data_IF_309317827651
#
_entry.id   IF_309317827651
#
_cell.length_a   1.000
_cell.length_b   1.000
_cell.length_c   1.000
_cell.angle_alpha   90.00
_cell.angle_beta   90.00
_cell.angle_gamma   90.00
#
_symmetry.space_group_name_H-M   'P 1'
#
loop_
_entity.id
_entity.type
_entity.pdbx_description
1 polymer ?
#
# COMPACT_ATOMS: atom_id res chain seq x y z
N UNK A 1 -5.23 -9.22 16.55
CA UNK A 1 -4.71 -8.53 17.08
C UNK A 1 -2.96 -8.42 16.68
N UNK A 2 -2.13 -8.47 15.70
CA UNK A 2 -0.99 -9.24 15.94
C UNK A 2 -0.72 -7.34 14.66
N UNK A 3 -0.28 -6.76 15.75
CA UNK A 3 -0.01 -5.35 15.08
C UNK A 3 1.31 -5.18 14.52
N UNK A 4 1.76 -4.03 13.81
CA UNK A 4 3.02 -4.17 13.43
C UNK A 4 4.03 -2.98 13.66
N UNK A 5 3.80 -2.42 14.51
CA UNK A 5 4.01 -1.36 15.27
C UNK A 5 4.00 -1.54 16.91
N UNK A 6 3.86 -0.44 17.45
CA UNK A 6 4.07 -0.95 18.87
C UNK A 6 2.30 -1.00 19.39
N UNK A 7 2.13 -1.70 20.66
CA UNK A 7 1.08 -2.55 20.96
C UNK A 7 0.17 -1.69 21.88
N UNK A 8 -1.27 -1.62 21.20
CA UNK A 8 -2.11 -0.72 21.71
C UNK A 8 -2.12 -1.51 23.39
N UNK A 9 -2.48 0.09 24.25
CA UNK A 9 -2.02 -0.59 26.20
C UNK A 9 -3.41 -0.75 26.55
N UNK A 10 -3.45 -2.28 26.74
CA UNK A 10 -4.78 -3.12 27.02
C UNK A 10 -4.66 -2.39 28.55
N UNK A 11 -3.69 -2.50 28.63
CA UNK A 11 -3.76 -2.63 30.67
C UNK A 11 -4.32 -1.27 30.82
N UNK A 12 -3.62 -0.35 30.23
CA UNK A 12 -3.45 1.49 30.35
C UNK A 12 -5.43 1.79 30.23
N UNK A 13 -5.97 1.16 29.00
CA UNK A 13 -7.47 1.36 28.67
C UNK A 13 -7.95 0.84 29.99
N UNK A 14 -7.93 -0.06 30.58
CA UNK A 14 -8.80 -0.99 31.77
C UNK A 14 -7.89 -0.03 32.86
N UNK A 15 -7.04 0.24 33.31
CA UNK A 15 -6.81 1.44 34.11
C UNK A 15 -7.72 2.83 34.50
N UNK A 16 -7.71 3.39 33.13
CA UNK A 16 -8.56 4.09 32.94
C UNK A 16 -10.36 4.20 32.88
N UNK A 17 -10.66 2.79 32.49
CA UNK A 17 -11.73 2.54 33.15
C UNK A 17 -12.54 2.15 34.26
N UNK A 18 -11.02 2.01 35.35
CA UNK A 18 -11.47 1.67 37.10
C UNK A 18 -11.34 2.47 37.42
N UNK A 19 -11.12 3.77 37.16
CA UNK A 19 -10.90 5.32 37.34
C UNK A 19 -12.69 5.89 37.60
N UNK A 20 -13.64 5.23 36.00
CA UNK A 20 -14.51 5.83 35.85
C UNK A 20 -14.48 6.41 34.82
N UNK A 21 -15.61 6.89 33.77
CA UNK A 21 -15.35 7.35 32.56
C UNK A 21 -16.98 8.00 32.71
N UNK A 22 -17.11 9.44 32.23
CA UNK A 22 -18.01 10.08 32.66
C UNK A 22 -18.74 10.04 31.00
N UNK A 23 -17.83 9.90 30.09
CA UNK A 23 -18.01 10.49 28.33
C UNK A 23 -16.97 9.76 27.77
N UNK A 24 -17.44 8.64 26.80
CA UNK A 24 -16.38 8.11 25.93
C UNK A 24 -17.11 8.65 24.75
N UNK A 25 -15.91 9.02 23.73
CA UNK A 25 -15.69 9.48 22.16
C UNK A 25 -15.09 8.12 21.56
N UNK A 26 -15.87 7.38 20.70
CA UNK A 26 -15.33 5.95 20.14
C UNK A 26 -15.74 6.52 18.74
N UNK A 27 -14.62 6.16 17.71
CA UNK A 27 -14.11 6.05 16.13
C UNK A 27 -15.27 5.30 15.87
N UNK A 28 -16.47 5.99 15.08
CA UNK A 28 -17.81 4.68 14.36
C UNK A 28 -18.10 4.61 13.41
N UNK A 29 -16.43 5.25 12.13
CA UNK A 29 -16.34 4.69 10.87
C UNK A 29 -16.26 3.40 10.68
N UNK A 30 -16.48 2.28 11.41
CA UNK A 30 -16.70 1.15 10.67
C UNK A 30 -17.83 -0.14 11.39
N UNK A 31 -18.40 0.97 11.97
CA UNK A 31 -19.62 0.43 13.80
C UNK A 31 -20.57 -0.70 12.92
N UNK A 32 -21.15 -0.20 11.28
CA UNK A 32 -22.19 -0.58 11.12
C UNK A 32 -21.55 -2.14 10.29
N UNK A 33 -20.57 -2.72 10.20
CA UNK A 33 -19.73 -3.84 9.86
C UNK A 33 -19.42 -4.72 10.79
N UNK A 34 -20.30 -6.09 10.81
CA UNK A 34 -19.90 -6.66 11.78
C UNK A 34 -18.69 -7.40 11.70
N UNK A 35 -18.23 -8.40 12.95
CA UNK A 35 -16.67 -9.00 12.83
C UNK A 35 -15.96 -8.16 13.45
N UNK A 36 -14.31 -8.80 13.07
CA UNK A 36 -13.15 -8.04 13.56
C UNK A 36 -12.40 -8.01 12.19
N UNK A 37 -12.01 -6.70 12.00
CA UNK A 37 -10.43 -6.39 11.52
C UNK A 37 -9.62 -7.26 10.96
N UNK A 38 -9.70 -8.17 9.84
CA UNK A 38 -8.21 -8.90 9.42
C UNK A 38 -6.88 -8.14 10.15
N UNK A 39 -6.11 -9.28 10.85
CA UNK A 39 -4.78 -8.92 11.17
C UNK A 39 -3.85 -8.40 9.81
N UNK A 40 -3.29 -7.67 10.25
CA UNK A 40 -1.90 -6.77 9.09
C UNK A 40 -0.92 -7.95 8.58
N UNK A 41 -0.29 -8.50 9.77
CA UNK A 41 0.07 -10.41 9.40
C UNK A 41 -0.24 -11.11 8.23
N UNK A 42 -1.77 -10.87 8.47
CA UNK A 42 -2.45 -12.05 7.26
C UNK A 42 -2.00 -10.87 6.00
N UNK A 43 -2.77 -9.49 6.08
CA UNK A 43 -2.56 -9.17 4.49
C UNK A 43 -0.85 -9.04 4.38
N UNK A 44 0.00 -8.77 4.99
CA UNK A 44 1.34 -8.68 4.36
C UNK A 44 1.68 -10.24 4.03
N UNK A 45 1.42 -11.00 4.45
CA UNK A 45 1.62 -12.88 3.97
C UNK A 45 0.92 -12.50 2.20
N UNK A 46 -0.28 -12.17 2.28
CA UNK A 46 -1.06 -12.09 0.84
C UNK A 46 -0.12 -11.49 -0.03
N UNK A 47 -0.03 -10.39 0.57
CA UNK A 47 1.13 -9.57 -0.76
C UNK A 47 2.68 -9.79 -0.94
N UNK A 48 3.23 -10.72 0.56
CA UNK A 48 4.23 -11.60 -0.53
C UNK A 48 4.16 -12.61 -1.23
N UNK A 49 3.46 -13.55 -0.93
CA UNK A 49 2.59 -14.30 -2.42
C UNK A 49 2.14 -13.60 -3.56
N UNK A 50 1.49 -12.41 -3.65
CA UNK A 50 1.50 -12.04 -4.78
C UNK A 50 2.65 -11.26 -5.96
N UNK A 51 3.94 -10.22 -4.90
CA UNK A 51 5.02 -10.38 -4.80
C UNK A 51 5.80 -10.75 -5.48
N UNK A 52 5.88 -12.24 -4.92
CA UNK A 52 6.88 -13.12 -5.08
C UNK A 52 6.50 -14.19 -6.34
N UNK A 53 5.80 -14.63 -6.68
CA UNK A 53 5.11 -14.69 -7.88
C UNK A 53 4.48 -14.06 -8.99
N UNK A 54 4.85 -12.90 -8.95
CA UNK A 54 4.29 -11.71 -10.08
C UNK A 54 5.41 -12.03 -11.25
N UNK A 55 5.07 -12.06 -12.61
CA UNK A 55 6.31 -12.62 -13.53
C UNK A 55 6.54 -11.58 -14.31
N UNK A 56 6.30 -10.22 -13.88
CA UNK A 56 7.22 -8.97 -14.56
C UNK A 56 7.53 -7.62 -13.16
N UNK A 57 7.26 -6.78 -13.42
CA UNK A 57 7.31 -5.39 -12.52
C UNK A 57 5.79 -5.61 -11.49
N UNK A 58 5.73 -5.33 -10.38
CA UNK A 58 4.71 -5.20 -8.97
C UNK A 58 4.63 -3.72 -9.18
N UNK A 59 3.28 -3.03 -9.50
CA UNK A 59 2.85 -1.98 -8.62
C UNK A 59 2.29 -2.23 -7.72
N UNK A 60 2.91 -1.20 -6.53
CA UNK A 60 1.33 -1.38 -5.29
C UNK A 60 1.39 0.25 -5.01
N UNK A 61 -0.10 0.23 -5.12
CA UNK A 61 -0.64 1.88 -4.25
C UNK A 61 -0.60 1.38 -3.17
N UNK A 62 -0.86 2.70 -2.28
CA UNK A 62 -0.75 2.98 -1.33
C UNK A 62 -0.99 4.17 -0.64
N UNK A 63 -1.92 5.07 0.25
CA UNK A 63 -1.58 5.91 1.12
C UNK A 63 -0.56 6.53 1.72
N UNK A 64 -0.09 7.61 1.93
CA UNK A 64 1.13 8.33 2.25
C UNK A 64 1.65 8.01 3.34
N UNK A 65 -0.26 8.53 4.39
CA UNK A 65 -0.08 8.20 5.45
C UNK A 65 -0.06 6.82 6.27
N UNK A 66 0.29 5.52 5.33
CA UNK A 66 0.37 4.56 5.90
C UNK A 66 2.44 3.73 5.82
N UNK A 67 2.74 4.18 6.35
CA UNK A 67 4.16 4.13 6.73
C UNK A 67 4.50 2.88 7.25
N UNK A 68 4.14 1.96 7.43
CA UNK A 68 4.15 0.39 8.11
C UNK A 68 3.71 -0.68 7.14
N UNK A 69 3.03 -0.08 5.90
CA UNK A 69 3.23 -0.99 4.55
C UNK A 69 4.33 -0.76 3.91
N UNK A 70 4.64 0.37 3.92
CA UNK A 70 5.96 0.90 3.18
C UNK A 70 7.26 -0.17 3.76
N UNK A 71 7.21 0.02 5.37
CA UNK A 71 8.09 -0.88 5.84
C UNK A 71 8.38 -2.59 5.55
N UNK A 72 6.81 -2.78 5.32
CA UNK A 72 6.60 -4.57 4.92
C UNK A 72 6.93 -4.78 3.72
N UNK A 73 6.59 -3.53 2.66
CA UNK A 73 7.34 -4.07 1.06
C UNK A 73 8.82 -3.83 1.35
N UNK A 74 9.67 -2.88 2.10
CA UNK A 74 10.97 -3.04 2.29
C UNK A 74 11.48 -4.64 2.69
N UNK A 75 11.08 -4.74 3.87
CA UNK A 75 11.30 -6.36 4.34
C UNK A 75 11.29 -7.36 3.44
N UNK A 76 9.95 -7.07 2.27
CA UNK A 76 9.35 -7.75 1.23
C UNK A 76 10.65 -8.08 0.00
N UNK A 77 11.01 -6.65 -0.43
CA UNK A 77 11.69 -6.65 -1.19
C UNK A 77 13.01 -7.00 -0.94
N UNK A 78 13.42 -6.81 -0.07
CA UNK A 78 14.92 -7.23 0.58
C UNK A 78 14.84 -8.66 0.82
N UNK A 79 14.19 -9.42 1.09
CA UNK A 79 14.21 -10.79 0.77
C UNK A 79 13.83 -12.04 -0.37
N UNK A 80 13.40 -11.09 -1.34
CA UNK A 80 13.25 -11.34 -2.66
C UNK A 80 14.70 -10.56 -3.73
N UNK A 81 15.15 -9.64 -2.86
CA UNK A 81 16.03 -9.18 -3.95
C UNK A 81 15.28 -8.43 -4.85
N UNK A 82 14.18 -7.82 -4.60
CA UNK A 82 13.78 -6.79 -5.51
C UNK A 82 14.22 -5.21 -4.86
N UNK A 83 14.25 -4.28 -5.72
CA UNK A 83 14.42 -2.64 -5.81
C UNK A 83 13.31 -2.16 -5.91
N UNK A 84 12.89 -1.19 -5.20
CA UNK A 84 11.86 -0.38 -4.81
C UNK A 84 12.21 0.66 -5.17
N UNK A 85 10.94 1.23 -6.17
CA UNK A 85 10.72 2.71 -7.29
C UNK A 85 9.96 3.19 -6.54
N UNK A 86 9.70 4.46 -5.84
CA UNK A 86 9.07 5.24 -4.62
C UNK A 86 8.21 6.43 -6.09
N UNK A 87 6.91 6.65 -6.97
CA UNK A 87 6.20 7.33 -7.17
C UNK A 87 5.25 7.97 -6.82
N UNK A 88 5.61 9.61 -6.19
CA UNK A 88 4.62 10.42 -5.55
C UNK A 88 5.02 11.14 -4.96
N UNK A 89 4.73 12.38 -4.80
CA UNK A 89 5.63 13.62 -4.03
C UNK A 89 5.29 13.26 -2.24
N UNK A 90 3.96 12.92 -2.39
CA UNK A 90 3.55 12.46 -0.96
C UNK A 90 4.37 11.33 -0.35
N UNK A 91 4.49 10.25 -1.37
CA UNK A 91 5.31 9.14 -0.82
C UNK A 91 6.95 9.73 -0.62
N UNK A 92 7.41 10.48 -1.27
CA UNK A 92 9.04 11.25 -1.09
C UNK A 92 9.01 11.48 -0.05
N UNK A 93 7.74 12.42 0.80
CA UNK A 93 7.79 13.55 1.71
C UNK A 93 7.92 12.41 2.99
N UNK A 94 6.86 11.13 2.69
CA UNK A 94 6.73 10.42 3.94
C UNK A 94 7.84 9.66 4.08
N UNK A 95 8.79 9.30 3.07
CA UNK A 95 10.55 8.80 3.63
C UNK A 95 11.11 9.66 4.12
N UNK A 96 11.05 11.14 4.01
CA UNK A 96 11.89 11.97 4.49
C UNK A 96 11.46 12.56 6.19
N UNK A 97 10.07 12.24 5.73
CA UNK A 97 9.82 11.87 7.69
C UNK A 97 9.87 11.10 8.22
N UNK A 98 10.31 9.65 7.58
CA UNK A 98 10.69 9.06 8.78
C UNK A 98 11.55 8.69 8.83
N UNK A 99 12.91 9.11 8.02
CA UNK A 99 14.14 9.24 8.14
C UNK A 99 14.21 10.84 9.07
N UNK A 100 13.38 11.63 9.15
CA UNK A 100 13.79 12.83 10.20
C UNK A 100 13.44 12.48 11.33
N UNK A 101 12.33 11.79 11.54
CA UNK A 101 12.27 11.37 13.33
C UNK A 101 13.14 9.79 13.61
N UNK A 102 13.28 9.17 12.47
CA UNK A 102 14.29 7.98 12.62
C UNK A 102 13.12 7.26 13.18
N UNK A 103 12.14 6.82 12.99
CA UNK A 103 11.23 5.89 13.30
C UNK A 103 11.19 4.74 12.89
N UNK A 104 12.46 4.31 12.68
CA UNK A 104 13.08 3.15 11.92
C UNK A 104 14.33 3.41 10.66
N UNK A 105 14.88 2.54 10.66
CA UNK A 105 15.88 2.22 9.99
C UNK A 105 15.95 1.98 8.33
N UNK A 106 16.10 2.80 7.72
CA UNK A 106 16.05 2.90 6.65
C UNK A 106 17.31 2.20 5.35
N UNK A 107 16.74 1.19 4.66
CA UNK A 107 18.37 0.70 4.19
C UNK A 107 17.95 1.28 2.19
N UNK A 108 19.05 2.48 2.25
CA UNK A 108 19.14 3.47 1.05
C UNK A 108 19.10 2.71 -0.20
N UNK A 109 19.80 1.28 -0.31
CA UNK A 109 20.22 0.58 -1.54
C UNK A 109 18.78 -0.34 -1.87
N UNK A 110 17.90 -0.53 -1.41
CA UNK A 110 16.57 -0.97 -1.78
C UNK A 110 15.94 -0.25 -2.65
N UNK A 111 16.26 1.26 -2.92
CA UNK A 111 15.42 2.30 -3.61
C UNK A 111 16.24 2.43 -4.81
N UNK A 112 15.71 2.31 -5.93
CA UNK A 112 16.26 2.82 -7.46
C UNK A 112 15.57 4.37 -7.48
N UNK A 113 16.56 5.42 -8.06
CA UNK A 113 16.26 6.52 -8.76
C UNK A 113 15.70 6.36 -10.30
N UNK A 114 14.07 6.63 -10.20
CA UNK A 114 13.73 7.26 -11.55
C UNK A 114 14.58 6.33 -12.58
N UNK A 115 15.74 7.39 -12.59
CA UNK A 115 16.59 7.26 -13.68
C UNK A 115 16.98 6.00 -14.51
N UNK A 116 17.06 5.40 -13.25
CA UNK A 116 18.11 3.86 -13.21
C UNK A 116 17.79 2.78 -12.98
N UNK A 117 16.09 2.68 -13.46
CA UNK A 117 15.50 1.70 -13.93
C UNK A 117 15.24 0.48 -14.77
N UNK A 118 15.76 1.17 -15.54
CA UNK A 118 15.97 0.60 -17.17
C UNK A 118 17.06 -0.40 -16.95
N UNK A 119 17.80 -0.27 -15.77
CA UNK A 119 19.05 -1.03 -15.49
C UNK A 119 18.72 -2.44 -14.46
N UNK A 120 17.14 -2.55 -13.86
CA UNK A 120 16.80 -3.08 -13.12
C UNK A 120 15.59 -4.44 -13.74
N UNK A 121 15.85 -5.77 -13.67
CA UNK A 121 15.17 -7.10 -14.58
C UNK A 121 13.49 -6.03 -14.08
N UNK A 122 12.49 -6.72 -14.68
CA UNK A 122 11.04 -6.49 -14.69
C UNK A 122 10.99 -6.90 -12.95
N UNK A 123 10.92 -8.16 -13.43
CA UNK A 123 10.57 -9.41 -12.31
C UNK A 123 11.15 -8.75 -10.57
N UNK A 124 12.51 -7.88 -11.09
CA UNK A 124 13.29 -7.56 -9.84
C UNK A 124 12.62 -5.99 -9.26
N UNK A 125 11.86 -5.33 -9.64
CA UNK A 125 10.82 -4.02 -9.50
C UNK A 125 9.71 -4.17 -9.39
N UNK A 126 9.50 -3.53 -7.90
CA UNK A 126 8.36 -2.84 -7.46
C UNK A 126 8.46 -1.26 -7.68
N UNK A 127 7.17 -0.86 -7.98
CA UNK A 127 6.46 0.14 -8.43
C UNK A 127 5.92 0.86 -7.00
N UNK A 128 6.33 1.66 -6.42
CA UNK A 128 5.00 1.99 -4.76
C UNK A 128 4.84 3.07 -5.10
N UNK A 129 3.22 3.28 -5.62
CA UNK A 129 2.89 4.59 -5.72
C UNK A 129 1.81 5.00 -5.10
N UNK A 130 1.12 5.78 -5.17
CA UNK A 130 0.00 6.92 -5.11
C UNK A 130 -1.15 6.41 -5.84
N UNK A 131 -2.25 7.04 -5.20
CA UNK A 131 -3.86 6.89 -6.05
C UNK A 131 -4.67 5.49 -5.73
N UNK A 132 -4.64 5.37 -4.97
CA UNK A 132 -5.25 3.97 -4.45
C UNK A 132 -7.15 3.88 -4.47
N UNK A 133 -7.32 5.17 -4.33
CA UNK A 133 -8.58 5.90 -4.79
C UNK A 133 -9.09 6.49 -5.60
N UNK A 134 -8.28 6.00 -6.82
CA UNK A 134 -8.23 6.57 -8.50
C UNK A 134 -8.77 7.74 -8.30
N UNK A 135 -7.81 8.83 -8.11
CA UNK A 135 -7.82 10.18 -7.41
C UNK A 135 -6.96 10.56 -9.39
N UNK A 136 -8.02 11.44 -10.00
CA UNK A 136 -7.62 11.70 -11.27
C UNK A 136 -5.95 12.24 -11.26
N UNK A 137 -5.09 12.93 -10.41
CA UNK A 137 -4.13 13.55 -10.56
C UNK A 137 -2.96 12.38 -9.90
N UNK A 138 -3.22 11.67 -8.99
CA UNK A 138 -2.56 10.70 -8.56
C UNK A 138 -1.80 9.47 -9.30
N UNK A 139 -0.28 9.30 -9.01
CA UNK A 139 0.32 8.79 -9.95
C UNK A 139 -0.59 6.91 -10.80
N UNK A 140 -1.18 6.02 -9.92
CA UNK A 140 -2.06 5.37 -10.59
C UNK A 140 -2.76 5.72 -12.15
N UNK A 141 -3.65 6.64 -11.65
CA UNK A 141 -4.75 7.12 -12.41
C UNK A 141 -3.46 7.93 -14.15
N UNK A 142 -2.72 8.43 -13.88
CA UNK A 142 -1.67 8.92 -15.17
C UNK A 142 -0.89 7.72 -15.59
N UNK A 143 -0.97 6.65 -14.62
CA UNK A 143 -0.04 5.13 -15.51
C UNK A 143 -1.42 4.65 -16.04
N UNK A 144 -2.40 4.42 -15.71
CA UNK A 144 -3.48 3.88 -16.20
C UNK A 144 -3.78 4.28 -17.82
N UNK A 145 -3.62 5.87 -17.87
CA UNK A 145 -4.23 6.59 -18.49
C UNK A 145 -2.57 6.74 -19.50
N UNK A 146 -1.66 6.40 -19.50
CA UNK A 146 0.27 6.13 -20.28
C UNK A 146 -0.18 7.42 -20.19
N UNK A 147 -0.29 8.92 -19.84
CA UNK A 147 0.22 10.16 -19.84
C UNK A 147 1.12 10.57 -18.81
N UNK A 148 1.69 9.33 -18.00
CA UNK A 148 2.66 9.26 -17.02
C UNK A 148 3.91 9.94 -17.85
N UNK A 149 4.88 10.62 -17.25
CA UNK A 149 6.03 11.02 -18.63
C UNK A 149 7.11 10.17 -18.73
N UNK A 150 7.47 9.46 -17.53
CA UNK A 150 8.36 8.50 -17.44
C UNK A 150 7.78 7.14 -17.59
N UNK A 151 6.84 7.06 -17.23
CA UNK A 151 6.70 5.42 -16.67
C UNK A 151 5.17 5.08 -17.78
N UNK A 152 5.39 4.50 -17.92
CA UNK A 152 3.82 3.25 -18.82
C UNK A 152 3.63 1.92 -18.01
N UNK A 153 2.27 1.49 -17.68
CA UNK A 153 1.91 -0.06 -17.79
C UNK A 153 2.46 -0.89 -19.01
N UNK A 154 2.84 -1.88 -19.03
CA UNK A 154 3.11 -2.50 -19.80
C UNK A 154 2.70 -4.29 -19.51
N UNK A 155 2.50 -4.53 -20.81
CA UNK A 155 1.40 -6.21 -20.49
C UNK A 155 2.48 -7.12 -19.96
N UNK A 156 1.90 -8.02 -18.46
CA UNK A 156 1.81 -8.40 -17.63
C UNK A 156 2.41 -7.85 -16.69
N UNK A 157 2.14 -6.51 -16.62
CA UNK A 157 2.68 -5.92 -15.08
C UNK A 157 1.51 -6.70 -14.55
N UNK A 158 1.71 -6.53 -12.45
CA UNK A 158 0.95 -7.32 -11.57
C UNK A 158 0.73 -5.75 -10.71
N UNK A 159 -0.47 -5.69 -10.67
CA UNK A 159 -0.75 -4.21 -9.73
C UNK A 159 -1.90 -4.46 -8.92
N UNK A 160 -1.43 -3.95 -7.39
CA UNK A 160 -1.62 -4.56 -6.03
C UNK A 160 -2.61 -3.19 -5.52
N UNK A 161 -3.93 -3.25 -5.71
CA UNK A 161 -4.76 -2.16 -4.93
C UNK A 161 -4.97 -2.08 -3.26
N UNK A 162 -3.81 -1.84 -2.98
CA UNK A 162 -3.94 -1.87 -1.22
C UNK A 162 -4.84 -1.08 -0.51
N UNK A 163 -5.83 -0.40 -1.34
CA UNK A 163 -6.96 -0.02 -0.31
C UNK A 163 -8.15 -0.18 -0.93
N UNK A 164 -9.35 -0.23 0.49
CA UNK A 164 -10.58 -0.42 0.05
C UNK A 164 -11.31 1.01 -0.47
N UNK A 165 -11.92 1.03 -1.53
CA UNK A 165 -12.73 2.23 -2.02
C UNK A 165 -13.31 2.94 -1.34
N UNK A 166 -13.35 4.44 -0.80
CA UNK A 166 -14.30 5.65 -0.07
C UNK A 166 -15.67 5.09 -1.42
N UNK A 167 -16.99 5.42 -0.96
CA UNK A 167 -18.23 5.37 -1.38
C UNK A 167 -18.32 6.06 -3.15
N UNK A 168 -17.75 7.27 -3.11
CA UNK A 168 -17.75 8.30 -3.69
C UNK A 168 -16.33 7.78 -4.82
N UNK A 169 -15.49 7.53 -4.45
CA UNK A 169 -14.37 7.19 -5.36
C UNK A 169 -14.79 5.30 -6.18
N UNK A 170 -15.65 4.84 -6.09
CA UNK A 170 -15.60 3.33 -6.67
C UNK A 170 -15.65 3.62 -7.92
N UNK A 171 -16.25 4.50 -8.83
CA UNK A 171 -16.59 4.50 -10.23
C UNK A 171 -15.48 4.74 -10.73
N UNK A 172 -14.48 5.96 -10.32
CA UNK A 172 -13.15 6.05 -10.72
C UNK A 172 -12.12 5.07 -10.50
N UNK A 173 -12.34 4.25 -9.32
CA UNK A 173 -11.74 3.15 -8.82
C UNK A 173 -11.49 2.19 -10.05
N UNK A 174 -12.60 1.91 -10.57
CA UNK A 174 -13.01 0.21 -11.68
C UNK A 174 -12.72 1.11 -12.62
N UNK A 175 -13.20 2.87 -13.04
CA UNK A 175 -12.68 2.78 -14.46
C UNK A 175 -11.41 2.55 -14.56
N UNK A 176 -10.78 2.83 -13.28
CA UNK A 176 -9.06 3.06 -13.77
C UNK A 176 -8.37 0.90 -13.68
N UNK A 177 -9.19 0.66 -12.52
CA UNK A 177 -9.40 -0.86 -13.19
C UNK A 177 -9.33 -1.86 -14.46
N UNK A 178 -10.61 -1.05 -15.57
CA UNK A 178 -10.92 -1.66 -16.73
C UNK A 178 -9.84 -0.94 -17.38
N UNK A 179 -9.02 0.49 -17.40
CA UNK A 179 -8.19 0.76 -18.25
C UNK A 179 -6.62 0.01 -18.11
N UNK A 180 -6.15 -0.53 -16.37
CA UNK A 180 -5.48 -1.64 -16.32
C UNK A 180 -5.36 -2.64 -17.00
N UNK A 181 -6.54 -3.41 -16.89
CA UNK A 181 -6.98 -5.01 -17.41
C UNK A 181 -6.64 -4.42 -18.92
N UNK A 182 -7.35 -3.96 -19.81
CA UNK A 182 -7.26 -3.05 -21.24
C UNK A 182 -5.53 -3.59 -21.64
N UNK A 183 -4.94 -2.89 -20.59
CA UNK A 183 -3.43 -2.60 -21.14
C UNK A 183 -2.45 -3.75 -21.01
N UNK A 184 -3.52 -4.89 -20.43
CA UNK A 184 -3.22 -6.57 -20.30
C UNK A 184 -2.33 -6.66 -18.76
N UNK A 185 -2.63 -5.70 -17.91
CA UNK A 185 -1.91 -5.90 -16.47
C UNK A 185 -2.68 -6.81 -15.88
N UNK A 186 -2.26 -7.68 -14.96
CA UNK A 186 -3.10 -8.47 -13.80
C UNK A 186 -3.45 -7.59 -12.54
N UNK A 187 -4.68 -7.21 -11.89
CA UNK A 187 -4.69 -6.56 -10.90
C UNK A 187 -5.24 -7.58 -10.06
N UNK A 188 -5.04 -7.01 -8.62
CA UNK A 188 -5.45 -7.71 -7.75
C UNK A 188 -5.84 -6.26 -6.42
N UNK A 189 -7.41 -6.67 -6.42
CA UNK A 189 -8.02 -5.94 -5.27
C UNK A 189 -8.41 -6.27 -4.19
N UNK A 190 -8.99 -5.39 -2.90
CA UNK A 190 -9.06 -5.68 -1.73
C UNK A 190 -10.94 -6.46 -1.51
N UNK A 191 -10.75 -8.25 -1.31
CA UNK A 191 -11.93 -8.46 -1.58
C UNK A 191 -11.87 -9.36 0.06
N UNK A 192 -13.31 -10.07 0.80
CA UNK A 192 -13.21 -11.10 1.37
C UNK A 192 -12.17 -11.97 1.01
N UNK A 193 -11.97 -12.58 -0.44
CA UNK A 193 -11.06 -14.10 -0.72
C UNK A 193 -9.84 -13.45 -0.74
N UNK A 194 -9.80 -12.26 -1.25
CA UNK A 194 -8.52 -11.37 -1.39
C UNK A 194 -8.14 -10.22 -0.42
N UNK A 195 -7.47 -10.71 0.92
CA UNK A 195 -6.84 -9.97 1.83
C UNK A 195 -5.85 -8.97 1.54
N UNK A 196 -6.01 -7.32 0.96
CA UNK A 196 -4.87 -6.30 1.22
C UNK A 196 -4.95 -5.50 1.38
N UNK A 197 -5.97 -5.19 2.11
CA UNK A 197 -6.13 -4.03 2.94
C UNK A 197 -6.90 -4.27 4.15
N UNK A 198 -6.73 -3.69 5.32
CA UNK A 198 -7.63 -3.61 6.82
C UNK A 198 -7.62 -1.92 7.18
N UNK A 199 -9.13 -1.90 6.94
CA UNK A 199 -9.24 -0.86 8.29
C UNK A 199 -9.51 -0.85 9.82
#
# INVERSE_FOLDING_TARGET
>A
WTEIGEKTDLVKLAEVGQKGVDLLLSDSTNAEVPGTTPTERKIISRLEVIISQAPGRVIITSFASNVYRLKKIMEIAKKYGKKILLLGSSLAKMLRAIQKVSLWKIDGTLFVRPAWEKKVAPQKLIIFCTGSQGEAKAVLSRLAHQIHPDWKIMRGDTIILTSSPIMDNRYNLEAINNKLTELGATVYENSKEELLHAS
#
